data_IF_061917404038
#
_entry.id   IF_061917404038
#
_cell.length_a   1.000
_cell.length_b   1.000
_cell.length_c   1.000
_cell.angle_alpha   90.00
_cell.angle_beta   90.00
_cell.angle_gamma   90.00
#
_symmetry.space_group_name_H-M   'P 1'
#
loop_
_entity.id
_entity.type
_entity.pdbx_description
1 polymer ?
#
# COMPACT_ATOMS: atom_id res chain seq x y z
N UNK A 1 4.20 12.67 6.61
CA UNK A 1 4.18 11.96 7.90
C UNK A 1 2.87 11.96 8.33
N UNK A 2 1.58 11.45 8.62
CA UNK A 2 0.24 11.18 9.34
C UNK A 2 0.26 10.60 10.66
N UNK A 3 -0.08 11.66 11.84
CA UNK A 3 -0.44 11.23 13.17
C UNK A 3 -1.67 10.42 13.05
N UNK A 4 -2.11 9.81 12.03
CA UNK A 4 -3.68 8.80 12.14
C UNK A 4 -2.99 7.35 12.06
N UNK A 5 -3.57 6.51 12.62
CA UNK A 5 -3.62 4.98 12.26
C UNK A 5 -3.85 4.30 10.66
N UNK A 6 -3.19 3.50 10.26
CA UNK A 6 -3.55 2.74 9.18
C UNK A 6 -4.79 2.39 9.57
N UNK A 7 -5.95 2.46 8.76
CA UNK A 7 -7.35 2.16 9.14
C UNK A 7 -8.43 2.02 7.91
N UNK A 8 -9.53 1.30 7.77
CA UNK A 8 -10.31 1.52 6.56
C UNK A 8 -9.74 1.77 5.17
N UNK A 9 -10.06 2.08 4.51
CA UNK A 9 -9.43 2.22 3.13
C UNK A 9 -8.52 3.30 3.10
N UNK A 10 -7.08 3.28 3.04
CA UNK A 10 -6.13 3.89 2.97
C UNK A 10 -5.79 4.37 1.32
N UNK A 11 -6.43 5.58 1.35
CA UNK A 11 -6.11 6.14 -0.20
C UNK A 11 -4.40 6.48 -0.11
N UNK A 12 -3.67 5.92 -1.80
CA UNK A 12 -2.40 6.16 -1.95
C UNK A 12 -2.45 7.14 -3.36
N UNK A 13 -2.38 8.65 -2.68
CA UNK A 13 -2.57 9.58 -3.88
C UNK A 13 -0.73 9.75 -4.43
N UNK A 14 -0.56 9.07 -5.16
CA UNK A 14 0.92 9.04 -5.81
C UNK A 14 1.29 10.23 -6.10
N UNK A 15 0.04 11.35 -6.70
CA UNK A 15 0.63 12.70 -7.51
C UNK A 15 0.74 13.52 -6.19
N UNK A 16 0.94 13.24 -4.76
CA UNK A 16 0.99 14.09 -3.69
C UNK A 16 2.05 13.23 -2.79
N UNK A 17 2.64 12.08 -2.80
CA UNK A 17 3.92 11.57 -2.04
C UNK A 17 4.20 10.24 -2.36
N UNK A 18 5.16 10.31 -2.78
CA UNK A 18 5.66 8.20 -3.00
C UNK A 18 5.53 7.17 -1.53
N UNK A 19 6.11 8.40 -0.13
CA UNK A 19 5.99 7.47 1.10
C UNK A 19 5.30 8.40 2.09
N UNK A 20 4.56 7.07 3.01
CA UNK A 20 3.52 7.88 3.83
C UNK A 20 4.17 6.86 5.23
N UNK A 21 4.01 7.89 6.56
CA UNK A 21 4.43 7.81 7.51
C UNK A 21 2.95 7.62 8.64
N UNK A 22 2.91 6.08 8.94
CA UNK A 22 1.38 6.36 10.06
C UNK A 22 2.22 6.31 11.60
N UNK A 23 1.99 7.41 12.42
CA UNK A 23 2.88 7.05 13.62
C UNK A 23 1.69 6.54 14.91
N UNK A 24 0.59 6.49 14.24
CA UNK A 24 -0.26 6.26 15.36
C UNK A 24 -0.42 4.51 15.63
N UNK A 25 -0.58 3.97 16.27
CA UNK A 25 -0.84 2.53 16.76
C UNK A 25 -2.06 1.93 15.38
N UNK A 26 -1.62 1.31 14.26
CA UNK A 26 -3.09 0.69 13.96
C UNK A 26 -3.81 -0.13 14.51
N UNK A 27 -5.34 -0.02 14.27
CA UNK A 27 -6.43 -0.21 14.58
C UNK A 27 -7.13 -1.46 14.53
N UNK A 28 -7.16 -1.69 13.03
CA UNK A 28 -7.68 -2.96 12.41
C UNK A 28 -6.77 -2.75 11.09
N UNK A 29 -6.99 -4.29 10.76
CA UNK A 29 -6.40 -4.46 9.05
C UNK A 29 -7.05 -3.44 8.20
N UNK A 30 -6.62 -3.26 6.96
CA UNK A 30 -6.63 -2.14 6.15
C UNK A 30 -6.87 -2.55 4.69
N UNK A 31 -7.52 -1.53 4.02
CA UNK A 31 -6.77 -1.79 2.12
C UNK A 31 -6.28 -0.43 1.85
N UNK A 32 -5.17 -0.61 0.95
CA UNK A 32 -4.48 -0.15 -0.05
C UNK A 32 -5.26 0.58 -1.09
N UNK A 33 -5.64 1.70 -1.47
CA UNK A 33 -6.39 2.13 -2.79
C UNK A 33 -5.39 3.20 -3.28
N UNK A 34 -4.33 2.49 -4.43
CA UNK A 34 -3.55 3.28 -5.18
C UNK A 34 -4.42 4.09 -6.26
N UNK A 35 -4.22 5.21 -6.01
CA UNK A 35 -4.60 6.38 -7.16
C UNK A 35 -3.80 7.36 -7.79
N UNK A 36 -3.97 8.21 -8.48
CA UNK A 36 -3.81 9.71 -8.93
C UNK A 36 -3.39 10.43 -7.57
N UNK A 37 -5.22 10.97 -7.55
CA UNK A 37 -5.59 11.39 -6.18
C UNK A 37 -7.07 11.35 -6.03
N UNK A 38 -7.97 12.28 -5.81
CA UNK A 38 -9.24 11.89 -5.25
C UNK A 38 -9.89 12.11 -6.65
N UNK A 39 -9.44 13.06 -7.43
CA UNK A 39 -10.06 13.33 -8.72
C UNK A 39 -9.44 12.63 -10.35
N UNK A 40 -8.42 12.07 -9.88
CA UNK A 40 -7.23 11.57 -11.12
C UNK A 40 -6.89 10.11 -10.73
N UNK A 41 -7.68 9.24 -12.02
CA UNK A 41 -6.87 7.79 -11.42
C UNK A 41 -5.47 7.40 -12.37
N UNK A 42 -4.98 6.29 -11.63
CA UNK A 42 -3.63 5.93 -11.48
C UNK A 42 -3.67 5.42 -13.62
N UNK A 43 -4.66 5.18 -14.24
CA UNK A 43 -4.65 4.06 -15.29
C UNK A 43 -4.77 5.94 -16.17
N UNK A 44 -5.29 6.68 -16.08
CA UNK A 44 -4.88 8.40 -16.69
C UNK A 44 -3.62 9.03 -16.91
N UNK A 45 -2.99 8.64 -15.34
CA UNK A 45 -1.80 8.81 -15.74
C UNK A 45 -0.39 8.39 -16.17
N UNK A 46 -0.81 6.61 -15.93
CA UNK A 46 0.68 6.09 -16.04
C UNK A 46 0.29 5.58 -17.77
N UNK A 47 1.41 5.56 -18.31
CA UNK A 47 1.49 4.87 -20.21
C UNK A 47 1.77 2.93 -19.62
N UNK A 48 1.47 2.73 -20.67
CA UNK A 48 1.75 1.10 -20.47
C UNK A 48 3.18 1.19 -20.55
N UNK A 49 3.29 -0.16 -19.70
CA UNK A 49 5.14 0.04 -19.48
C UNK A 49 5.63 0.76 -18.22
N UNK A 50 4.77 1.61 -17.60
CA UNK A 50 5.32 2.36 -17.05
C UNK A 50 5.87 1.76 -15.56
N UNK A 51 6.02 1.93 -14.10
CA UNK A 51 6.44 1.67 -13.44
C UNK A 51 6.31 3.01 -12.09
N UNK A 52 5.45 2.50 -10.77
CA UNK A 52 6.27 3.37 -9.73
C UNK A 52 6.32 3.00 -8.60
N UNK A 53 7.05 3.30 -7.65
CA UNK A 53 7.16 2.67 -6.60
C UNK A 53 6.76 3.43 -5.12
N UNK A 54 6.08 3.07 -4.18
CA UNK A 54 5.77 3.79 -3.20
C UNK A 54 5.72 3.19 -1.60
N UNK A 55 6.10 3.46 -0.85
CA UNK A 55 6.58 3.12 0.24
C UNK A 55 5.65 3.63 1.66
N UNK A 56 5.48 2.68 2.49
CA UNK A 56 4.64 3.08 3.70
C UNK A 56 5.10 2.53 4.67
N UNK A 57 5.25 3.16 6.18
CA UNK A 57 5.31 2.63 7.37
C UNK A 57 4.29 3.17 8.22
N UNK A 58 3.87 1.84 9.09
CA UNK A 58 2.69 1.40 9.57
C UNK A 58 3.35 1.06 11.03
N UNK A 59 3.08 1.73 11.89
CA UNK A 59 2.96 1.54 13.70
C UNK A 59 2.25 0.51 14.23
N UNK A 60 2.40 -0.23 14.60
CA UNK A 60 1.57 -0.95 15.14
C UNK A 60 1.71 -1.24 17.07
N UNK A 61 1.11 -1.74 17.49
CA UNK A 61 1.32 -1.61 19.19
C UNK A 61 1.04 -3.22 19.64
N UNK A 62 0.78 -3.41 20.63
CA UNK A 62 0.65 -5.08 21.41
C UNK A 62 0.06 -6.03 19.94
N UNK A 63 -1.19 -5.48 19.41
CA UNK A 63 -1.85 -6.11 18.61
C UNK A 63 -1.57 -5.63 16.89
N UNK A 64 -1.06 -6.79 16.63
CA UNK A 64 -0.27 -6.37 15.20
C UNK A 64 -1.71 -6.48 13.88
N UNK A 65 -2.11 -5.40 13.43
CA UNK A 65 -2.17 -6.04 12.00
C UNK A 65 -2.33 -5.07 10.67
N UNK A 66 -2.14 -5.53 9.76
CA UNK A 66 -2.03 -5.72 8.09
C UNK A 66 -2.30 -5.33 7.13
N UNK A 67 -2.31 -5.19 6.25
CA UNK A 67 -3.06 -4.94 5.10
C UNK A 67 -3.77 -6.37 4.31
N UNK A 68 -4.85 -6.44 4.00
CA UNK A 68 -6.10 -7.24 3.55
C UNK A 68 -6.42 -7.12 2.05
N UNK A 69 -6.75 -5.79 1.75
CA UNK A 69 -7.07 -5.82 0.04
C UNK A 69 -6.30 -4.67 -0.47
N UNK A 70 -6.38 -4.79 -1.22
CA UNK A 70 -5.30 -4.16 -2.71
C UNK A 70 -6.15 -3.39 -3.56
N UNK A 71 -6.09 -2.45 -4.05
CA UNK A 71 -6.68 -2.10 -5.42
C UNK A 71 -6.19 -1.07 -6.21
N UNK A 72 -6.12 -0.56 -7.32
CA UNK A 72 -6.00 0.00 -7.97
C UNK A 72 -6.98 1.27 -8.88
N UNK A 73 -7.35 2.29 -8.41
CA UNK A 73 -8.48 3.08 -9.06
C UNK A 73 -9.27 2.42 -8.63
N UNK A 74 -10.17 1.81 -7.13
CA UNK A 74 -11.00 1.23 -6.55
C UNK A 74 -11.18 -0.13 -7.25
N UNK A 75 -10.26 -0.41 -8.31
CA UNK A 75 -10.78 -2.39 -8.87
C UNK A 75 -9.94 -3.11 -7.95
N UNK A 76 -9.89 -4.04 -7.20
CA UNK A 76 -9.39 -5.22 -6.60
C UNK A 76 -8.30 -5.64 -7.47
N UNK A 77 -6.79 -5.80 -6.99
CA UNK A 77 -5.61 -6.33 -7.28
C UNK A 77 -5.33 -7.44 -6.24
N UNK A 78 -4.69 -7.97 -6.65
CA UNK A 78 -4.05 -9.25 -5.70
C UNK A 78 -2.71 -9.09 -6.44
N UNK A 79 -1.63 -8.45 -5.15
CA UNK A 79 -0.35 -8.28 -5.67
C UNK A 79 0.45 -9.46 -5.03
N UNK A 80 1.92 -9.82 -6.25
CA UNK A 80 2.76 -10.71 -6.17
C UNK A 80 3.88 -9.99 -4.65
N UNK A 81 3.93 -10.87 -3.80
CA UNK A 81 4.60 -10.64 -2.92
C UNK A 81 6.10 -11.23 -3.03
N UNK A 82 7.02 -10.29 -2.80
CA UNK A 82 8.41 -10.70 -2.15
C UNK A 82 8.61 -12.23 -1.60
N UNK A 83 9.00 -13.48 -1.90
CA UNK A 83 9.28 -14.44 -1.63
C UNK A 83 8.03 -15.48 -1.88
N UNK A 84 7.08 -14.78 -2.43
CA UNK A 84 5.96 -15.71 -3.08
C UNK A 84 4.61 -16.08 -1.98
N UNK A 85 4.58 -15.72 -1.02
CA UNK A 85 3.80 -15.72 0.54
C UNK A 85 3.44 -13.75 0.81
N UNK A 86 2.08 -13.54 0.65
CA UNK A 86 1.59 -12.34 1.43
C UNK A 86 2.08 -12.48 2.84
N UNK A 87 1.99 -11.57 3.58
CA UNK A 87 2.38 -11.61 4.73
C UNK A 87 1.05 -12.25 5.54
N UNK A 88 1.59 -13.11 6.36
CA UNK A 88 0.71 -13.70 7.15
C UNK A 88 -0.12 -12.47 8.21
N UNK A 89 0.77 -11.90 9.10
CA UNK A 89 0.13 -11.31 9.76
C UNK A 89 1.42 -9.79 9.87
N UNK A 90 0.89 -8.74 10.03
CA UNK A 90 1.72 -7.51 10.75
C UNK A 90 2.68 -8.30 11.63
N UNK A 91 3.44 -7.38 12.63
CA UNK A 91 3.94 -7.17 13.12
C UNK A 91 4.22 -6.22 14.93
N UNK A 92 3.83 -7.07 15.99
CA UNK A 92 3.46 -6.42 17.08
C UNK A 92 4.64 -5.26 17.84
N UNK A 93 4.27 -4.32 18.63
CA UNK A 93 5.11 -3.23 18.94
C UNK A 93 6.40 -2.77 18.06
N UNK A 94 6.25 -2.69 16.54
CA UNK A 94 6.75 -2.51 15.75
C UNK A 94 6.30 -1.63 14.49
N UNK A 95 7.34 -1.36 13.56
CA UNK A 95 6.89 -0.29 12.53
C UNK A 95 7.43 -1.46 11.50
N UNK A 96 6.20 -1.96 10.81
CA UNK A 96 6.34 -2.48 9.52
C UNK A 96 6.12 -1.68 7.87
N UNK A 97 7.16 -2.14 7.32
CA UNK A 97 7.29 -1.01 6.22
C UNK A 97 6.92 -1.90 4.80
N UNK A 98 5.93 -1.42 4.09
CA UNK A 98 5.62 -1.98 3.19
C UNK A 98 6.17 -1.30 1.73
N UNK A 99 6.49 -1.87 0.51
CA UNK A 99 7.18 -1.23 -0.48
C UNK A 99 6.20 -1.93 -1.31
N UNK A 100 5.31 -1.10 -2.55
CA UNK A 100 4.88 -1.81 -3.92
C UNK A 100 5.24 -0.88 -4.47
N UNK A 101 5.15 -2.01 -5.67
CA UNK A 101 5.63 -1.72 -7.32
C UNK A 101 4.92 -1.65 -8.26
N UNK A 102 4.37 -0.36 -8.52
CA UNK A 102 2.94 -0.77 -9.59
C UNK A 102 3.58 -0.33 -11.12
N UNK A 103 3.11 -1.79 -12.04
CA UNK A 103 3.32 -1.47 -13.08
C UNK A 103 2.25 -1.89 -13.87
N UNK A 104 1.84 -0.56 -14.70
CA UNK A 104 0.60 -0.63 -15.90
C UNK A 104 1.26 -1.55 -17.19
N UNK A 105 0.53 -2.79 -17.53
CA UNK A 105 0.72 -3.85 -18.45
C UNK A 105 -0.65 -3.53 -19.45
N UNK A 106 -1.24 -2.64 -19.10
CA UNK A 106 -2.33 -2.23 -20.40
C UNK A 106 -3.18 -1.85 -19.75
N UNK A 107 -4.52 -0.78 -20.73
CA UNK A 107 -5.53 0.04 -20.15
C UNK A 107 -6.47 -0.37 -18.70
N UNK A 108 -6.17 0.43 -17.88
CA UNK A 108 -6.63 -0.42 -16.30
C UNK A 108 -6.49 -1.49 -16.00
N UNK A 109 -5.26 -1.81 -16.26
CA UNK A 109 -4.57 -3.49 -16.19
C UNK A 109 -3.05 -3.33 -15.19
N UNK A 110 -2.98 -3.71 -14.20
CA UNK A 110 -2.00 -3.35 -13.32
C UNK A 110 -1.45 -4.31 -12.47
N UNK A 111 -0.20 -4.29 -12.53
CA UNK A 111 0.61 -5.56 -11.47
C UNK A 111 1.29 -4.90 -10.96
N UNK A 112 0.93 -5.55 -9.52
CA UNK A 112 1.33 -5.07 -7.89
C UNK A 112 2.64 -5.80 -7.31
N UNK A 113 3.57 -5.45 -7.26
CA UNK A 113 4.70 -6.51 -6.08
C UNK A 113 5.02 -5.66 -5.36
N UNK A 114 4.64 -6.47 -4.51
CA UNK A 114 4.65 -5.80 -2.77
C UNK A 114 5.69 -6.95 -1.74
N UNK A 115 6.42 -6.15 -0.65
CA UNK A 115 7.05 -6.53 0.09
C UNK A 115 6.95 -5.99 1.33
N UNK A 116 7.21 -6.66 2.49
CA UNK A 116 6.84 -6.17 3.92
C UNK A 116 8.20 -6.80 4.69
N UNK A 117 8.77 -5.44 5.29
CA UNK A 117 10.17 -5.63 6.24
C UNK A 117 9.64 -5.20 7.92
N UNK A 118 10.07 -5.87 8.46
CA UNK A 118 9.87 -5.19 10.30
C UNK A 118 10.91 -4.54 10.75
N UNK A 119 10.62 -3.39 11.38
CA UNK A 119 11.37 -2.91 12.17
C UNK A 119 10.97 -2.68 13.48
N UNK A 120 12.06 -3.25 13.86
CA UNK A 120 11.42 -3.17 15.91
C UNK A 120 12.38 -2.71 16.74
#
# INVERSE_FOLDING_TARGET
>A
VSATAATGTVAVDVVTSGAKYFTSNASADWTFNFRGDGTTTLNSLMSNGQAITVAFLVTNGATAYKPTVFQVDGSAVTPKWNGGNAPAAGNANSIDSYTFTIIKTASATFTVLGAQSKFA
#
